data_IF_372033522320
#
_entry.id   IF_372033522320
#
_cell.length_a   1.000
_cell.length_b   1.000
_cell.length_c   1.000
_cell.angle_alpha   90.00
_cell.angle_beta   90.00
_cell.angle_gamma   90.00
#
_symmetry.space_group_name_H-M   'P 1'
#
loop_
_entity.id
_entity.type
_entity.pdbx_description
1 polymer ?
#
# COMPACT_ATOMS: atom_id res chain seq x y z
N UNK A 1 35.04 -2.80 -11.29
CA UNK A 1 34.40 -4.20 -11.62
C UNK A 1 33.08 -4.20 -10.70
N UNK A 2 32.39 -3.81 -11.47
CA UNK A 2 30.93 -4.43 -11.07
C UNK A 2 30.33 -5.85 -11.22
N UNK A 3 30.05 -6.15 -10.35
CA UNK A 3 29.64 -7.28 -10.24
C UNK A 3 27.99 -7.44 -10.55
N UNK A 4 28.12 -8.42 -11.67
CA UNK A 4 27.35 -8.86 -12.34
C UNK A 4 25.84 -8.78 -11.25
N UNK A 5 25.13 -7.74 -10.75
CA UNK A 5 23.96 -7.75 -10.17
C UNK A 5 23.01 -8.99 -10.71
N UNK A 6 23.39 -10.29 -10.74
CA UNK A 6 22.01 -11.19 -10.58
C UNK A 6 20.48 -10.17 -10.36
N UNK A 7 19.50 -9.97 -11.57
CA UNK A 7 18.62 -9.71 -11.60
C UNK A 7 18.08 -11.18 -11.29
N UNK A 8 17.04 -10.13 -10.02
CA UNK A 8 16.18 -11.69 -8.88
C UNK A 8 15.20 -12.02 -10.42
N UNK A 9 15.29 -12.91 -10.78
CA UNK A 9 14.59 -13.77 -12.08
C UNK A 9 13.62 -14.61 -11.72
N UNK A 10 13.33 -14.28 -10.54
CA UNK A 10 12.53 -15.76 -10.34
C UNK A 10 11.38 -15.61 -9.11
N UNK A 11 10.75 -16.03 -9.62
CA UNK A 11 8.92 -15.73 -9.01
C UNK A 11 9.08 -15.45 -7.19
N UNK A 12 9.25 -13.90 -7.16
CA UNK A 12 8.96 -14.00 -5.35
C UNK A 12 8.04 -13.71 -5.10
N UNK A 13 6.98 -14.56 -5.10
CA UNK A 13 6.07 -14.20 -3.90
C UNK A 13 6.44 -13.57 -3.11
N UNK A 14 5.99 -12.66 -2.61
CA UNK A 14 5.92 -11.87 -1.29
C UNK A 14 4.76 -11.28 -0.52
N UNK A 15 4.41 -12.02 1.21
CA UNK A 15 3.41 -12.38 1.34
C UNK A 15 3.59 -10.90 2.80
N UNK A 16 2.31 -9.73 2.27
CA UNK A 16 2.39 -8.66 3.37
C UNK A 16 1.21 -8.88 4.06
N UNK A 17 1.72 -8.92 5.18
CA UNK A 17 0.82 -8.46 6.18
C UNK A 17 0.34 -7.25 7.64
N UNK A 18 -0.56 -6.54 7.73
CA UNK A 18 -0.66 -5.32 8.56
C UNK A 18 -1.08 -5.42 9.25
N UNK A 19 -1.20 -4.70 10.60
CA UNK A 19 -2.48 -4.58 11.66
C UNK A 19 -2.33 -2.89 11.68
N UNK A 20 -3.16 -2.24 11.66
CA UNK A 20 -3.26 -0.55 11.38
C UNK A 20 -4.36 0.00 12.21
N UNK A 21 -4.56 1.08 12.74
CA UNK A 21 -5.64 1.96 13.17
C UNK A 21 -5.43 3.11 13.29
N UNK A 22 -7.09 3.39 12.35
CA UNK A 22 -6.93 4.87 11.64
C UNK A 22 -7.68 5.94 12.91
N UNK A 23 -6.99 6.92 13.13
CA UNK A 23 -7.27 7.84 13.98
C UNK A 23 -8.07 8.66 13.54
N UNK A 24 -9.11 9.17 13.29
CA UNK A 24 -9.76 10.69 12.26
C UNK A 24 -9.36 11.84 13.49
N UNK A 25 -8.37 12.80 12.49
CA UNK A 25 -8.31 13.97 13.26
C UNK A 25 -9.49 15.06 12.29
N UNK A 26 -9.61 14.89 11.32
CA UNK A 26 -10.61 15.89 10.82
C UNK A 26 -11.21 15.10 10.21
N UNK A 27 -12.57 15.87 9.56
CA UNK A 27 -13.73 15.78 9.53
C UNK A 27 -14.55 17.06 8.77
N UNK A 28 -14.59 17.25 7.34
CA UNK A 28 -15.23 17.92 6.72
C UNK A 28 -16.24 17.29 5.73
N UNK A 29 -17.48 17.49 5.16
CA UNK A 29 -18.35 17.20 4.34
C UNK A 29 -17.87 15.74 3.24
N UNK A 30 -17.21 16.34 2.95
CA UNK A 30 -16.44 15.82 1.49
C UNK A 30 -14.89 15.43 1.76
N UNK A 31 -14.32 15.76 2.82
CA UNK A 31 -12.54 15.97 3.26
C UNK A 31 -12.19 14.91 4.46
N UNK A 32 -11.60 14.37 4.57
CA UNK A 32 -11.19 13.92 5.74
C UNK A 32 -9.46 13.89 5.89
N UNK A 33 -8.97 14.26 7.30
CA UNK A 33 -7.92 13.92 7.28
C UNK A 33 -7.51 12.63 8.83
N UNK A 34 -7.01 11.81 8.61
CA UNK A 34 -6.30 10.96 9.54
C UNK A 34 -4.80 10.60 9.83
N UNK A 35 -4.56 9.93 10.88
CA UNK A 35 -3.03 9.56 10.86
C UNK A 35 -3.59 8.07 11.03
N UNK A 36 -2.75 7.19 10.89
CA UNK A 36 -2.42 5.56 11.20
C UNK A 36 -1.20 5.17 11.16
N UNK A 37 -1.24 4.94 13.01
CA UNK A 37 0.22 3.62 13.06
C UNK A 37 -0.28 2.68 12.89
N UNK A 38 1.01 1.82 12.04
CA UNK A 38 0.62 0.39 11.23
C UNK A 38 2.17 0.12 11.55
N UNK A 39 1.83 -1.66 11.96
CA UNK A 39 3.02 -2.71 12.00
C UNK A 39 3.00 -3.28 10.74
N UNK A 40 3.54 -3.69 9.99
CA UNK A 40 3.94 -4.40 8.58
C UNK A 40 5.20 -5.13 8.35
N UNK A 41 4.20 -6.68 8.72
CA UNK A 41 5.13 -7.71 8.43
C UNK A 41 5.40 -8.36 6.81
N UNK A 42 6.29 -8.31 6.71
CA UNK A 42 6.88 -8.43 5.02
C UNK A 42 7.41 -10.17 5.02
N UNK A 43 7.21 -11.00 3.86
CA UNK A 43 8.25 -12.25 4.30
C UNK A 43 8.27 -12.54 2.67
N UNK A 44 9.29 -12.90 2.30
CA UNK A 44 9.94 -13.61 0.81
C UNK A 44 10.06 -14.93 0.97
N UNK A 45 10.28 -15.65 0.00
CA UNK A 45 10.98 -16.70 0.57
C UNK A 45 12.14 -17.15 0.16
N UNK A 46 13.11 -16.02 0.38
CA UNK A 46 14.15 -15.77 0.81
C UNK A 46 15.36 -15.48 1.62
N UNK A 47 13.98 -14.19 2.10
CA UNK A 47 14.08 -13.27 3.67
C UNK A 47 13.96 -13.84 4.12
N UNK A 48 14.21 -13.58 5.57
CA UNK A 48 14.33 -13.30 6.78
C UNK A 48 12.68 -12.76 6.97
N UNK A 49 11.81 -12.78 8.15
CA UNK A 49 10.70 -11.59 8.25
C UNK A 49 11.01 -10.30 8.91
N UNK A 50 10.76 -9.67 7.95
CA UNK A 50 11.09 -7.72 7.98
C UNK A 50 9.76 -7.13 8.89
N UNK A 51 9.84 -7.12 9.99
CA UNK A 51 8.51 -6.47 10.86
C UNK A 51 9.37 -4.71 10.85
N UNK A 52 8.03 -3.73 10.21
CA UNK A 52 7.98 -2.11 10.29
C UNK A 52 7.12 -1.93 10.74
N UNK A 53 7.50 -0.64 11.28
CA UNK A 53 6.74 0.38 12.17
C UNK A 53 6.73 1.87 11.38
N UNK A 54 5.19 1.96 10.89
CA UNK A 54 4.94 3.02 10.22
C UNK A 54 4.02 3.65 10.59
N UNK A 55 3.92 5.05 10.18
CA UNK A 55 3.30 6.21 10.82
C UNK A 55 2.64 7.03 9.75
N UNK A 56 1.57 7.59 9.32
CA UNK A 56 0.89 7.85 8.20
C UNK A 56 -0.48 8.53 8.44
N UNK A 57 0.09 9.83 7.69
CA UNK A 57 -1.13 10.89 7.33
C UNK A 57 -2.05 9.99 6.56
N UNK A 58 -3.60 10.59 6.24
CA UNK A 58 -3.73 10.01 5.43
C UNK A 58 -4.95 11.50 5.17
N UNK A 59 -5.20 11.85 4.16
CA UNK A 59 -5.90 12.72 3.35
C UNK A 59 -6.87 12.43 2.77
N UNK A 60 -8.26 12.34 2.59
CA UNK A 60 -9.15 11.84 1.86
C UNK A 60 -9.89 12.72 1.07
N UNK A 61 -10.65 12.96 0.14
CA UNK A 61 -11.86 13.06 -0.76
C UNK A 61 -12.79 12.42 -1.20
N UNK A 62 -14.43 12.75 -1.26
CA UNK A 62 -15.01 11.77 -1.97
C UNK A 62 -16.06 12.98 -2.36
N UNK A 63 -16.26 12.21 -3.04
CA UNK A 63 -17.89 13.31 -3.71
C UNK A 63 -18.97 12.07 -4.08
N UNK A 64 -20.36 12.38 -3.71
CA UNK A 64 -21.28 11.12 -4.69
C UNK A 64 -21.73 12.54 -6.00
N UNK A 65 -21.36 11.22 -7.03
CA UNK A 65 -22.10 12.02 -8.33
C UNK A 65 -22.85 11.38 -9.02
N UNK A 66 -24.31 10.95 -8.89
CA UNK A 66 -25.60 10.33 -9.51
C UNK A 66 -25.61 9.28 -8.58
N UNK A 67 -24.77 7.68 -9.01
CA UNK A 67 -24.98 6.38 -8.40
C UNK A 67 -24.27 6.28 -7.70
N UNK A 68 -22.74 6.55 -8.41
CA UNK A 68 -21.65 6.59 -7.73
C UNK A 68 -20.84 7.68 -6.84
N UNK A 69 -20.01 7.38 -6.11
CA UNK A 69 -18.79 7.84 -5.05
C UNK A 69 -17.16 8.05 -5.89
N UNK A 70 -16.92 8.99 -6.27
CA UNK A 70 -15.65 9.16 -6.30
C UNK A 70 -14.94 9.32 -5.15
N UNK A 71 -13.64 8.52 -5.53
CA UNK A 71 -12.70 9.34 -4.52
C UNK A 71 -11.43 9.45 -4.62
N UNK A 72 -10.35 10.15 -4.14
CA UNK A 72 -9.42 10.19 -3.97
C UNK A 72 -8.42 10.29 -2.61
N UNK A 73 -7.56 9.44 -2.06
CA UNK A 73 -6.73 9.60 -0.75
C UNK A 73 -4.93 9.66 -1.23
N UNK A 74 -4.45 10.72 -0.60
CA UNK A 74 -3.23 11.04 -0.60
C UNK A 74 -3.33 9.95 0.54
N UNK A 75 -1.58 9.72 0.82
CA UNK A 75 -0.90 8.90 1.94
C UNK A 75 0.06 9.81 1.86
N UNK A 76 0.95 10.38 3.08
CA UNK A 76 2.28 10.44 3.44
C UNK A 76 2.36 8.99 4.50
N UNK A 77 3.77 8.57 4.53
CA UNK A 77 4.15 7.81 5.42
C UNK A 77 5.59 7.32 5.85
N UNK A 78 5.92 7.46 6.79
CA UNK A 78 7.56 7.29 7.56
C UNK A 78 7.83 5.66 8.09
N UNK A 79 8.31 4.80 7.80
CA UNK A 79 8.23 4.11 8.66
C UNK A 79 9.78 3.33 8.57
N UNK A 80 9.87 2.38 9.96
CA UNK A 80 11.45 1.52 10.01
C UNK A 80 11.27 0.33 10.55
N UNK A 81 12.54 -0.52 10.32
CA UNK A 81 12.60 -1.23 10.90
C UNK A 81 12.81 -1.56 12.44
N UNK A 82 11.84 -2.87 12.83
CA UNK A 82 11.71 -3.08 13.89
C UNK A 82 12.68 -3.94 14.98
N UNK A 83 12.74 -5.25 14.20
CA UNK A 83 13.56 -6.22 14.27
C UNK A 83 14.84 -6.18 13.68
N UNK A 84 15.53 -5.17 13.31
CA UNK A 84 16.63 -5.36 12.41
C UNK A 84 17.60 -4.30 12.73
N UNK A 85 18.21 -4.79 14.08
CA UNK A 85 19.37 -3.40 14.55
C UNK A 85 20.56 -3.33 13.72
N UNK A 86 20.78 -4.02 13.40
CA UNK A 86 22.45 -3.87 12.39
C UNK A 86 22.41 -3.23 10.73
N UNK A 87 21.27 -2.96 10.37
CA UNK A 87 20.62 -2.02 9.72
C UNK A 87 19.68 -1.65 9.84
N UNK A 88 19.59 -0.62 10.19
CA UNK A 88 18.07 0.06 10.61
C UNK A 88 17.86 0.62 8.92
N UNK A 89 16.65 -0.11 8.33
CA UNK A 89 15.90 0.11 7.04
C UNK A 89 14.68 0.90 7.52
N UNK A 90 15.15 1.99 6.85
CA UNK A 90 14.09 3.23 6.85
C UNK A 90 13.45 3.70 5.55
N UNK A 91 11.80 4.22 5.20
CA UNK A 91 11.62 4.17 4.17
C UNK A 91 10.70 5.37 4.65
N UNK A 92 10.32 6.37 3.40
CA UNK A 92 9.44 7.32 3.40
C UNK A 92 9.13 6.78 1.93
N UNK A 93 7.40 7.36 2.13
CA UNK A 93 6.28 6.86 0.35
C UNK A 93 5.53 8.41 0.82
N UNK A 94 5.24 8.46 -0.73
CA UNK A 94 3.68 9.38 -1.07
C UNK A 94 3.08 8.55 -1.71
N UNK A 95 1.82 8.15 -1.58
CA UNK A 95 1.13 7.43 -2.34
C UNK A 95 -0.47 8.15 -2.49
N UNK A 96 -0.87 7.82 -3.62
CA UNK A 96 -2.30 8.42 -4.07
C UNK A 96 -2.71 7.02 -4.57
N UNK A 97 -4.03 7.16 -3.96
CA UNK A 97 -5.52 6.14 -4.42
C UNK A 97 -6.67 6.60 -4.93
N UNK A 98 -7.19 6.52 -5.81
CA UNK A 98 -7.87 7.14 -6.59
C UNK A 98 -8.78 6.00 -7.30
N UNK A 99 -10.07 6.35 -7.16
CA UNK A 99 -10.90 5.17 -7.47
C UNK A 99 -12.87 5.75 -7.38
N UNK A 100 -13.67 4.42 -8.22
CA UNK A 100 -14.67 5.01 -8.04
C UNK A 100 -15.69 3.96 -7.48
N UNK A 101 -16.54 4.10 -6.43
CA UNK A 101 -17.00 3.44 -5.83
C UNK A 101 -18.67 2.91 -6.15
N UNK A 102 -18.85 2.26 -6.61
CA UNK A 102 -20.75 1.95 -6.92
C UNK A 102 -21.68 1.47 -5.35
N UNK A 103 -22.45 1.70 -5.37
CA UNK A 103 -23.60 1.00 -4.43
C UNK A 103 -23.38 0.02 -4.33
N UNK A 104 -23.49 -0.80 -5.05
CA UNK A 104 -23.39 -2.58 -4.82
C UNK A 104 -22.22 -2.75 -3.85
N UNK A 105 -21.48 -1.77 -3.61
CA UNK A 105 -19.76 -2.37 -3.15
C UNK A 105 -18.89 -2.61 -3.64
N UNK A 106 -18.99 -2.66 -5.33
CA UNK A 106 -17.96 -2.73 -5.96
C UNK A 106 -17.04 -1.34 -6.17
N UNK A 107 -15.60 -1.31 -5.96
CA UNK A 107 -14.67 -0.29 -6.43
C UNK A 107 -13.45 -0.37 -7.71
N UNK A 108 -13.66 0.38 -7.98
CA UNK A 108 -12.56 0.48 -9.44
C UNK A 108 -11.29 1.08 -8.88
N UNK A 109 -10.04 1.47 -9.21
CA UNK A 109 -9.24 1.73 -8.22
C UNK A 109 -7.80 2.04 -8.54
N UNK A 110 -6.80 3.04 -9.03
CA UNK A 110 -6.02 3.22 -8.96
C UNK A 110 -5.05 4.22 -8.33
N UNK A 111 -4.12 3.18 -7.65
CA UNK A 111 -3.10 3.45 -6.75
C UNK A 111 -1.74 3.48 -7.33
N UNK A 112 -1.27 4.89 -7.11
CA UNK A 112 0.60 5.07 -7.34
C UNK A 112 0.94 5.22 -5.76
N UNK A 113 1.88 4.77 -5.77
CA UNK A 113 3.11 4.78 -4.46
C UNK A 113 4.27 5.13 -5.01
N UNK A 114 5.09 6.12 -4.51
CA UNK A 114 6.62 6.82 -4.21
C UNK A 114 7.13 6.32 -3.40
N UNK A 115 8.24 5.54 -3.48
CA UNK A 115 8.60 4.95 -2.58
C UNK A 115 10.39 5.32 -2.60
N UNK A 116 10.77 5.99 -1.15
CA UNK A 116 12.37 5.99 -1.18
C UNK A 116 12.66 5.18 0.67
N UNK A 117 13.70 4.04 -0.28
CA UNK A 117 14.22 3.33 1.19
C UNK A 117 15.42 3.77 1.60
N UNK A 118 16.05 3.64 2.69
CA UNK A 118 17.32 3.88 2.86
C UNK A 118 17.65 2.54 3.46
N UNK A 119 18.97 2.12 3.08
CA UNK A 119 19.30 0.39 3.42
C UNK A 119 19.00 -0.59 3.13
N UNK A 120 18.16 -0.85 1.53
CA UNK A 120 17.45 -1.36 1.52
C UNK A 120 18.28 -2.33 -0.09
N UNK A 121 19.60 -1.42 -0.29
CA UNK A 121 20.53 -1.83 -1.60
C UNK A 121 19.76 -1.14 -2.46
N UNK A 122 21.20 -0.28 -3.48
CA UNK A 122 20.92 0.87 -4.70
C UNK A 122 19.90 0.46 -5.57
N UNK A 123 19.24 -0.60 -5.70
CA UNK A 123 18.34 -0.91 -6.94
C UNK A 123 16.98 -0.56 -6.07
N UNK A 124 16.70 -0.44 -5.05
CA UNK A 124 15.33 -0.33 -4.18
C UNK A 124 15.40 0.88 -3.52
N UNK A 125 16.94 1.73 -3.91
CA UNK A 125 16.35 2.91 -2.82
C UNK A 125 15.22 3.77 -3.56
N UNK A 126 15.30 4.09 -4.74
CA UNK A 126 14.20 4.47 -5.09
C UNK A 126 13.31 4.30 -6.24
N UNK A 127 11.85 3.69 -5.78
CA UNK A 127 11.04 3.25 -6.71
C UNK A 127 9.46 3.41 -6.83
N UNK A 128 8.70 3.62 -7.74
CA UNK A 128 7.42 3.86 -8.29
C UNK A 128 6.76 2.61 -8.49
N UNK A 129 5.78 2.44 -7.58
CA UNK A 129 4.80 1.08 -7.64
C UNK A 129 2.90 1.63 -7.89
N UNK A 130 2.47 1.48 -9.27
CA UNK A 130 1.65 1.72 -9.41
C UNK A 130 0.93 0.44 -9.74
N UNK A 131 -0.62 0.45 -9.44
CA UNK A 131 -1.92 -0.67 -9.27
C UNK A 131 -2.95 -0.19 -9.99
N UNK A 132 -3.85 -0.95 -10.78
CA UNK A 132 -4.96 -0.84 -11.33
C UNK A 132 -5.89 -2.11 -10.51
N UNK A 133 -6.46 -1.86 -9.59
CA UNK A 133 -7.71 -2.66 -9.10
C UNK A 133 -8.82 -2.80 -8.96
N UNK A 134 -9.61 -3.56 -8.94
CA UNK A 134 -11.31 -4.30 -8.82
C UNK A 134 -11.24 -4.97 -7.47
N UNK A 135 -11.85 -3.93 -6.41
CA UNK A 135 -12.27 -4.43 -5.08
C UNK A 135 -14.16 -4.55 -5.11
N UNK A 136 -13.99 -5.60 -4.02
CA UNK A 136 -15.79 -5.83 -3.25
C UNK A 136 -15.32 -5.62 -1.85
N UNK A 137 -17.00 -4.58 -1.12
CA UNK A 137 -16.69 -4.33 0.27
C UNK A 137 -17.53 -5.16 0.15
N UNK A 138 -17.52 -6.26 1.53
CA UNK A 138 -19.03 -6.52 2.08
C UNK A 138 -19.34 -6.55 2.98
N UNK A 139 -20.08 -6.27 3.55
CA UNK A 139 -20.49 -5.70 4.94
C UNK A 139 -21.39 -7.16 5.84
N UNK A 140 -20.69 -7.09 7.40
CA UNK A 140 -21.86 -7.57 7.72
C UNK A 140 -21.79 -7.35 9.39
N UNK A 141 -22.39 -8.49 10.03
CA UNK A 141 -22.50 -8.19 11.43
C UNK A 141 -23.65 -7.14 11.95
N UNK A 142 -24.16 -6.82 13.02
CA UNK A 142 -25.15 -6.36 13.79
C UNK A 142 -25.01 -4.59 12.68
N UNK A 143 -25.84 -3.84 12.31
CA UNK A 143 -25.94 -2.57 11.76
C UNK A 143 -25.06 -2.36 10.70
N UNK A 144 -24.48 -3.52 10.01
CA UNK A 144 -23.55 -3.36 8.73
C UNK A 144 -22.20 -2.63 9.01
N UNK A 145 -21.92 -2.33 10.68
CA UNK A 145 -20.74 -2.18 10.83
C UNK A 145 -19.30 -2.82 10.98
N UNK A 146 -19.31 -3.79 10.41
CA UNK A 146 -18.10 -4.75 9.78
C UNK A 146 -18.22 -4.69 8.27
N UNK A 147 -16.76 -4.96 7.78
CA UNK A 147 -16.74 -5.00 6.23
C UNK A 147 -15.28 -5.33 6.25
N UNK A 148 -15.70 -6.46 5.14
CA UNK A 148 -14.17 -6.94 4.73
C UNK A 148 -14.15 -6.86 3.06
N UNK A 149 -13.27 -6.22 2.59
CA UNK A 149 -12.48 -5.81 1.66
C UNK A 149 -11.75 -6.63 0.97
N UNK A 150 -12.28 -7.24 -0.56
CA UNK A 150 -11.35 -8.01 -1.48
C UNK A 150 -10.98 -7.08 -2.27
N UNK A 151 -9.56 -7.49 -2.82
CA UNK A 151 -9.33 -6.51 -3.58
C UNK A 151 -8.62 -7.71 -4.80
N UNK A 152 -8.38 -8.12 -6.30
CA UNK A 152 -7.68 -8.84 -7.01
C UNK A 152 -7.40 -7.20 -7.98
N UNK A 153 -5.73 -7.16 -8.43
CA UNK A 153 -5.38 -5.81 -9.24
C UNK A 153 -3.75 -6.52 -10.00
N UNK A 154 -3.65 -5.68 -11.38
CA UNK A 154 -2.56 -5.95 -11.80
C UNK A 154 -1.24 -4.54 -11.33
N UNK A 155 -0.35 -4.80 -10.66
CA UNK A 155 0.73 -4.25 -10.22
C UNK A 155 1.91 -4.17 -11.37
N UNK A 156 3.06 -2.82 -11.48
CA UNK A 156 4.18 -2.70 -11.87
C UNK A 156 5.16 -1.98 -10.80
N UNK A 157 5.75 -2.81 -10.16
CA UNK A 157 6.72 -1.85 -9.53
C UNK A 157 8.37 -1.33 -10.15
N UNK A 158 8.81 -0.28 -10.48
CA UNK A 158 10.30 0.22 -11.06
C UNK A 158 10.68 0.75 -10.27
N UNK A 159 12.04 0.94 -10.40
CA UNK A 159 13.04 1.47 -9.98
C UNK A 159 13.55 2.68 -10.68
N UNK A 160 13.49 3.66 -9.95
CA UNK A 160 14.04 5.27 -10.30
C UNK A 160 15.39 5.25 -10.85
N UNK A 161 16.17 4.62 -9.64
CA UNK A 161 17.54 5.10 -9.56
C UNK A 161 18.21 3.88 -10.75
N UNK A 162 17.69 2.69 -11.24
CA UNK A 162 17.86 1.35 -11.89
C UNK A 162 16.92 1.24 -12.77
N UNK A 163 17.23 1.86 -14.27
CA UNK A 163 15.80 1.46 -15.02
C UNK A 163 16.00 -0.06 -15.31
N UNK A 164 16.67 -0.58 -15.33
CA UNK A 164 16.81 -2.34 -15.35
C UNK A 164 15.89 -3.19 -14.92
N UNK A 165 15.70 -2.51 -13.36
CA UNK A 165 14.64 -3.35 -12.69
C UNK A 165 13.06 -3.24 -12.73
N UNK A 166 12.23 -3.56 -13.19
CA UNK A 166 10.71 -3.91 -13.06
C UNK A 166 10.09 -5.09 -13.03
N UNK A 167 9.48 -5.02 -12.36
CA UNK A 167 8.62 -6.20 -11.93
C UNK A 167 7.36 -5.97 -12.06
N UNK A 168 6.68 -6.93 -12.63
CA UNK A 168 4.52 -6.86 -12.44
C UNK A 168 4.04 -8.32 -12.40
N UNK A 169 3.07 -8.06 -11.96
CA UNK A 169 1.98 -9.05 -11.51
C UNK A 169 0.61 -8.88 -11.25
N UNK A 170 0.00 -9.66 -10.92
CA UNK A 170 -1.45 -10.03 -9.95
C UNK A 170 -1.28 -9.80 -8.72
N UNK A 171 -1.83 -9.27 -8.19
CA UNK A 171 -1.70 -8.98 -6.78
C UNK A 171 -3.33 -8.82 -6.12
N UNK A 172 -3.14 -10.06 -5.01
CA UNK A 172 -4.35 -10.14 -4.28
C UNK A 172 -4.15 -9.49 -2.76
N UNK A 173 -5.44 -8.68 -2.17
CA UNK A 173 -5.50 -8.35 -1.29
C UNK A 173 -7.11 -8.04 -0.62
N UNK A 174 -6.96 -8.47 0.78
CA UNK A 174 -7.93 -8.64 1.73
C UNK A 174 -7.79 -7.82 2.82
N UNK A 175 -9.15 -6.88 3.37
CA UNK A 175 -8.45 -5.88 4.77
C UNK A 175 -10.25 -6.42 5.46
N UNK A 176 -10.19 -6.22 6.78
CA UNK A 176 -11.23 -6.50 7.42
C UNK A 176 -11.13 -5.06 8.58
N UNK A 177 -11.98 -4.69 8.20
CA UNK A 177 -12.60 -3.31 8.88
C UNK A 177 -13.88 -3.60 10.17
N UNK A 178 -12.93 -3.14 11.35
CA UNK A 178 -13.88 -3.71 12.42
C UNK A 178 -14.21 -2.85 13.32
#
# INVERSE_FOLDING_TARGET
MYKEDKFLNEKNISTDASIYYKLKLFEDKDFVISAQPKILMSKSKKLKEDFLGEVSLLMGMSKNILSVTIFNQNIFSFGHSINNLSSKKMYYNFSTCEGIKFKNGIMLTSFTKYHTRQNYGYVYDSSVYEQLGIAKIINFGEENKNSITTQIGYFWDHSLSNKKYKISGISFSAWLDV
#
